data_IF_432743181970
#
_entry.id   IF_432743181970
#
_cell.length_a   1.000
_cell.length_b   1.000
_cell.length_c   1.000
_cell.angle_alpha   90.00
_cell.angle_beta   90.00
_cell.angle_gamma   90.00
#
_symmetry.space_group_name_H-M   'P 1'
#
loop_
_entity.id
_entity.type
_entity.pdbx_description
1 polymer ?
#
# COMPACT_ATOMS: atom_id res chain seq x y z
N UNK A 1 -10.54 6.50 17.80
CA UNK A 1 -10.81 8.07 18.36
C UNK A 1 -10.02 8.40 16.61
N UNK A 2 -10.42 8.89 15.57
CA UNK A 2 -10.17 9.56 14.43
C UNK A 2 -9.27 10.80 14.71
N UNK A 3 -7.97 10.99 14.43
CA UNK A 3 -7.23 12.35 14.29
C UNK A 3 -7.45 12.77 12.70
N UNK A 4 -7.80 13.90 12.49
CA UNK A 4 -7.97 14.23 11.08
C UNK A 4 -6.71 15.11 11.34
N UNK A 5 -5.59 14.99 10.91
CA UNK A 5 -4.33 15.85 10.24
C UNK A 5 -3.19 15.13 9.11
N UNK A 6 -3.41 16.16 8.02
CA UNK A 6 -2.24 15.92 7.48
C UNK A 6 -1.87 15.04 6.05
N UNK A 7 -2.29 13.92 6.13
CA UNK A 7 -1.97 13.14 4.63
C UNK A 7 -2.73 11.89 4.59
N UNK A 8 -3.54 11.90 3.56
CA UNK A 8 -3.87 10.93 3.04
C UNK A 8 -3.24 10.15 2.59
N UNK A 9 -3.52 8.73 3.04
CA UNK A 9 -2.27 7.10 3.19
C UNK A 9 -4.03 6.41 2.24
N UNK A 10 -3.56 6.11 0.87
CA UNK A 10 -4.68 4.81 0.56
C UNK A 10 -3.20 3.59 0.55
N UNK A 11 -4.01 2.55 1.29
CA UNK A 11 -3.06 1.63 1.08
C UNK A 11 -4.12 -0.13 1.12
N UNK A 12 -3.55 -0.74 0.22
CA UNK A 12 -4.54 -1.63 -0.48
C UNK A 12 -3.81 -2.40 -0.31
N UNK A 13 -3.83 -3.79 -0.03
CA UNK A 13 -2.78 -5.14 0.00
C UNK A 13 -3.83 -6.18 -0.26
N UNK A 14 -4.02 -7.21 -1.06
CA UNK A 14 -4.50 -8.44 -1.32
C UNK A 14 -3.77 -9.67 -1.25
N UNK A 15 -3.98 -10.41 0.30
CA UNK A 15 -3.13 -11.93 -0.34
C UNK A 15 -4.46 -12.65 -1.21
N UNK A 16 -3.42 -12.80 -2.31
CA UNK A 16 -3.96 -13.95 -3.52
C UNK A 16 -2.76 -15.30 -2.85
N UNK A 17 -3.69 -16.28 -2.56
CA UNK A 17 -2.61 -17.72 -2.26
C UNK A 17 -2.61 -18.43 -3.67
N UNK A 18 -1.42 -18.86 -4.09
CA UNK A 18 -1.70 -19.23 -5.48
C UNK A 18 -1.87 -21.38 -5.03
N UNK A 19 -0.79 -21.54 -3.94
CA UNK A 19 -0.75 -22.81 -3.95
C UNK A 19 -0.59 -22.61 -2.28
N UNK A 20 -0.92 -24.30 -1.77
CA UNK A 20 -0.93 -24.26 -0.24
C UNK A 20 0.96 -23.71 0.55
N UNK A 21 1.49 -23.69 -0.57
CA UNK A 21 3.05 -23.43 -0.28
C UNK A 21 3.77 -21.71 -0.42
N UNK A 22 2.49 -21.16 -1.19
CA UNK A 22 2.92 -19.73 -2.16
C UNK A 22 1.80 -19.05 -2.06
N UNK A 23 1.81 -18.09 -1.20
CA UNK A 23 1.32 -16.89 -1.00
C UNK A 23 2.15 -15.20 -1.70
N UNK A 24 1.59 -14.85 -2.90
CA UNK A 24 1.20 -13.04 -3.42
C UNK A 24 0.90 -12.47 -2.73
N UNK A 25 1.14 -11.15 -2.38
CA UNK A 25 0.49 -10.15 -1.27
C UNK A 25 0.53 -8.91 -2.71
N UNK A 26 0.77 -8.76 -3.70
CA UNK A 26 0.53 -7.34 -4.15
C UNK A 26 -0.11 -6.74 -2.97
N UNK A 27 0.58 -5.39 -3.35
CA UNK A 27 0.01 -3.68 -2.32
C UNK A 27 0.21 -2.75 -3.41
N UNK A 28 -0.49 -1.99 -2.76
CA UNK A 28 -0.34 -0.62 -3.83
C UNK A 28 -0.35 0.56 -2.58
N UNK A 29 0.56 1.49 -2.61
CA UNK A 29 0.34 2.52 -1.55
C UNK A 29 0.33 3.65 -2.27
N UNK A 30 -0.94 4.76 -2.30
CA UNK A 30 -0.84 5.95 -2.57
C UNK A 30 -0.92 6.93 -1.60
N UNK A 31 0.02 7.50 -1.62
CA UNK A 31 0.11 8.94 -0.78
C UNK A 31 -0.28 10.31 -1.58
N UNK A 32 -1.35 10.53 -1.13
CA UNK A 32 -2.13 11.86 -1.96
C UNK A 32 -1.65 13.14 -0.61
N UNK A 33 -1.35 14.01 -1.32
CA UNK A 33 -0.78 15.36 -0.85
C UNK A 33 0.11 14.97 0.56
N UNK A 34 1.08 14.77 -0.53
CA UNK A 34 2.66 14.40 0.93
C UNK A 34 2.80 16.11 1.24
N UNK A 35 2.89 15.73 2.57
CA UNK A 35 3.42 17.50 3.57
C UNK A 35 2.00 18.18 3.74
N UNK A 36 0.91 17.81 3.57
CA UNK A 36 -0.22 19.05 3.30
C UNK A 36 -0.02 20.41 2.54
N UNK A 37 0.70 20.01 1.35
CA UNK A 37 0.71 20.65 0.39
C UNK A 37 0.24 20.64 -1.22
N UNK A 38 -1.22 20.99 -1.81
CA UNK A 38 -1.79 20.76 -3.16
C UNK A 38 -0.56 20.60 -4.00
N UNK A 39 -0.18 21.56 -3.65
CA UNK A 39 1.18 21.49 -5.32
C UNK A 39 2.33 20.54 -5.47
N UNK A 40 2.39 19.50 -3.92
CA UNK A 40 3.11 18.25 -4.85
C UNK A 40 2.41 17.23 -5.70
N UNK A 41 2.91 16.49 -6.60
CA UNK A 41 2.79 15.31 -7.06
C UNK A 41 2.45 14.01 -6.53
N UNK A 42 1.73 13.17 -6.23
CA UNK A 42 0.85 12.15 -5.97
C UNK A 42 1.80 11.12 -5.89
N UNK A 43 2.07 10.49 -4.74
CA UNK A 43 3.45 9.18 -4.76
C UNK A 43 2.95 7.93 -5.06
N UNK A 44 2.84 7.30 -6.04
CA UNK A 44 2.09 5.98 -6.29
C UNK A 44 3.58 4.54 -6.37
N UNK A 45 3.82 3.62 -4.97
CA UNK A 45 4.54 3.48 -4.67
C UNK A 45 3.81 1.71 -4.35
N UNK A 46 3.75 1.16 -5.74
CA UNK A 46 3.68 -0.33 -6.28
C UNK A 46 4.33 -1.55 -5.17
N UNK A 47 4.20 -2.29 -4.82
CA UNK A 47 5.04 -3.59 -3.94
C UNK A 47 3.85 -4.99 -4.36
N UNK A 48 4.83 -5.85 -4.18
CA UNK A 48 4.87 -7.32 -4.29
C UNK A 48 5.63 -7.79 -3.49
N UNK A 49 4.85 -8.59 -2.58
CA UNK A 49 5.64 -9.59 -1.60
C UNK A 49 5.12 -10.95 -1.97
N UNK A 50 6.30 -11.99 -1.90
CA UNK A 50 6.28 -13.04 -2.61
C UNK A 50 6.53 -13.80 -1.44
N UNK A 51 5.84 -15.12 -0.56
CA UNK A 51 6.05 -16.11 0.51
C UNK A 51 5.95 -17.36 -0.08
N UNK A 52 7.46 -18.10 0.29
CA UNK A 52 7.46 -19.06 0.37
C UNK A 52 7.31 -20.51 1.62
N UNK A 53 6.60 -21.30 2.00
CA UNK A 53 6.62 -22.20 3.16
C UNK A 53 6.74 -23.63 2.69
N UNK A 54 8.04 -23.62 3.01
CA UNK A 54 8.93 -24.28 3.16
C UNK A 54 8.86 -25.98 4.16
#
# INVERSE_FOLDING_TARGET
MLSFCGSYHLETFYRYPIHHKICITPGLVVILYPEHNSKNPSILVPMIKIQFGF
#
